data_IF_469852460841
#
_entry.id   IF_469852460841
#
_cell.length_a   1.000
_cell.length_b   1.000
_cell.length_c   1.000
_cell.angle_alpha   90.00
_cell.angle_beta   90.00
_cell.angle_gamma   90.00
#
_symmetry.space_group_name_H-M   'P 1'
#
loop_
_entity.id
_entity.type
_entity.pdbx_description
1 polymer ?
#
# COMPACT_ATOMS: atom_id res chain seq x y z
N UNK A 1 -31.00 -9.38 29.97
CA UNK A 1 -30.67 -10.25 28.79
C UNK A 1 -30.46 -9.08 27.73
N UNK A 2 -29.83 -7.97 27.84
CA UNK A 2 -29.76 -6.98 26.50
C UNK A 2 -28.52 -7.84 25.04
N UNK A 3 -28.96 -7.96 23.98
CA UNK A 3 -28.55 -8.53 22.93
C UNK A 3 -27.62 -7.07 22.40
N UNK A 4 -26.34 -6.96 22.55
CA UNK A 4 -25.94 -6.15 22.43
C UNK A 4 -25.45 -6.83 20.42
N UNK A 5 -25.95 -6.28 19.38
CA UNK A 5 -25.99 -6.65 18.68
C UNK A 5 -24.68 -5.55 17.71
N UNK A 6 -23.27 -6.22 17.84
CA UNK A 6 -21.99 -5.91 17.66
C UNK A 6 -22.39 -5.96 15.86
N UNK A 7 -22.10 -3.94 15.63
CA UNK A 7 -22.07 -3.81 14.42
C UNK A 7 -20.86 -3.55 14.07
N UNK A 8 -20.27 -5.12 13.05
CA UNK A 8 -18.99 -5.28 12.74
C UNK A 8 -19.18 -4.07 11.50
N UNK A 9 -18.40 -2.56 12.02
CA UNK A 9 -17.97 -1.40 11.05
C UNK A 9 -17.26 -2.45 10.02
N UNK A 10 -17.71 -2.90 8.72
CA UNK A 10 -16.41 -2.72 7.82
C UNK A 10 -15.10 -2.04 7.93
N UNK A 11 -14.35 -2.72 8.47
CA UNK A 11 -12.82 -1.83 8.53
C UNK A 11 -12.98 -1.70 7.04
N UNK A 12 -12.56 -0.51 7.20
CA UNK A 12 -12.16 0.27 5.80
C UNK A 12 -10.67 -0.66 5.46
N UNK A 13 -10.27 -1.57 4.65
CA UNK A 13 -9.23 -2.10 4.18
C UNK A 13 -7.97 -1.02 3.79
N UNK A 14 -7.30 -0.56 4.80
CA UNK A 14 -6.49 0.42 4.37
C UNK A 14 -5.89 0.23 3.46
N UNK A 15 -5.38 1.20 1.89
CA UNK A 15 -4.53 1.15 0.88
C UNK A 15 -3.61 2.26 1.65
N UNK A 16 -3.42 2.38 2.94
CA UNK A 16 -2.53 3.58 3.05
C UNK A 16 -1.07 3.51 2.61
N UNK A 17 -0.22 4.06 2.30
CA UNK A 17 0.69 4.65 1.47
C UNK A 17 1.36 5.41 1.88
N UNK A 18 2.82 5.51 2.19
CA UNK A 18 3.91 6.72 3.05
C UNK A 18 5.16 6.33 1.86
N UNK A 19 5.58 7.60 1.23
CA UNK A 19 7.07 7.77 0.98
C UNK A 19 7.45 8.79 1.88
N UNK A 20 9.54 8.27 2.32
CA UNK A 20 9.97 9.76 2.98
C UNK A 20 11.10 9.92 2.04
N UNK A 21 11.52 11.00 1.79
CA UNK A 21 12.63 11.01 1.44
C UNK A 21 13.80 12.51 1.57
N UNK A 22 14.83 12.72 1.41
CA UNK A 22 16.16 13.25 1.07
C UNK A 22 15.96 14.06 -0.17
N UNK A 23 15.58 15.13 -0.60
CA UNK A 23 15.57 16.14 -1.29
C UNK A 23 16.80 16.56 -1.92
N UNK A 24 17.93 16.10 -1.27
CA UNK A 24 19.11 16.88 -1.98
C UNK A 24 19.77 15.58 -2.31
N UNK A 25 20.08 14.35 -1.27
CA UNK A 25 20.49 13.09 -2.08
C UNK A 25 20.23 12.27 -2.83
N UNK A 26 18.88 12.00 -2.41
CA UNK A 26 17.94 11.12 -3.46
C UNK A 26 17.59 9.77 -2.50
N UNK A 27 18.12 10.30 -1.27
CA UNK A 27 17.68 8.86 -0.24
C UNK A 27 16.25 8.54 -0.07
N UNK A 28 15.71 7.49 -0.26
CA UNK A 28 13.69 7.46 0.21
C UNK A 28 13.67 6.18 0.74
N UNK A 29 12.98 5.85 1.64
CA UNK A 29 12.15 5.35 1.90
C UNK A 29 10.46 4.93 1.47
N UNK A 30 9.67 3.88 1.75
CA UNK A 30 8.60 3.82 1.39
C UNK A 30 7.75 2.78 2.16
N UNK A 31 6.50 3.03 2.03
CA UNK A 31 5.43 1.84 2.42
C UNK A 31 4.33 2.13 1.98
N UNK A 32 3.60 0.69 1.21
CA UNK A 32 2.69 0.45 0.66
C UNK A 32 1.73 -0.40 1.39
N UNK A 33 0.16 0.08 0.99
CA UNK A 33 -1.06 -1.01 1.01
C UNK A 33 -1.02 -1.08 2.92
N UNK A 34 -1.00 0.11 3.69
CA UNK A 34 -1.13 -0.44 5.22
C UNK A 34 -1.94 -0.32 5.67
N UNK A 35 -2.58 -0.81 6.40
CA UNK A 35 -3.89 -0.44 7.30
C UNK A 35 -4.13 1.03 8.10
N UNK A 36 -3.08 1.32 8.05
CA UNK A 36 -3.83 2.87 8.35
C UNK A 36 -2.04 3.90 7.55
N UNK A 37 -2.32 5.08 7.90
CA UNK A 37 -1.41 6.22 7.22
C UNK A 37 0.21 6.22 8.48
N UNK A 38 -0.69 5.87 9.74
CA UNK A 38 0.47 6.10 10.65
C UNK A 38 1.51 5.19 10.67
N UNK A 39 0.93 3.89 10.07
CA UNK A 39 1.97 2.92 10.09
C UNK A 39 2.68 2.90 8.61
N UNK A 40 2.04 3.21 7.55
CA UNK A 40 3.06 3.64 6.29
C UNK A 40 3.84 4.57 6.87
N UNK A 41 3.78 5.20 7.57
CA UNK A 41 4.53 6.56 7.41
C UNK A 41 5.97 6.04 8.29
N UNK A 42 5.43 5.25 9.46
CA UNK A 42 6.41 4.57 10.19
C UNK A 42 7.51 3.68 9.56
N UNK A 43 7.11 2.65 8.80
CA UNK A 43 8.12 2.16 7.96
C UNK A 43 8.47 2.60 7.62
N UNK A 44 8.15 3.65 6.28
CA UNK A 44 7.90 4.34 5.40
C UNK A 44 9.56 5.30 5.88
N UNK A 45 9.68 6.07 7.38
CA UNK A 45 10.79 6.39 7.86
C UNK A 45 11.43 5.97 8.48
N UNK A 46 11.49 4.41 8.64
CA UNK A 46 12.04 3.66 8.89
C UNK A 46 13.57 2.91 8.06
N UNK A 47 13.18 3.08 6.90
CA UNK A 47 14.01 2.74 5.94
C UNK A 47 14.49 3.95 4.88
N UNK A 48 13.61 5.21 5.15
CA UNK A 48 14.64 6.77 4.47
C UNK A 48 15.71 6.80 5.62
N UNK A 49 15.68 6.38 7.23
CA UNK A 49 16.65 6.91 7.61
C UNK A 49 17.53 5.99 8.06
N UNK A 50 17.73 5.17 6.86
CA UNK A 50 18.97 3.93 6.91
C UNK A 50 19.89 4.45 5.88
N UNK A 51 19.60 5.60 5.11
CA UNK A 51 20.31 5.82 3.83
C UNK A 51 20.46 7.17 3.99
N UNK A 52 19.43 8.40 4.67
CA UNK A 52 20.28 9.53 5.28
C UNK A 52 19.39 10.09 6.90
N UNK A 53 20.67 10.68 7.16
CA UNK A 53 20.43 11.73 7.97
C UNK A 53 18.62 12.84 8.15
N UNK A 54 18.31 13.13 6.90
CA UNK A 54 17.24 13.99 6.46
C UNK A 54 16.37 13.77 5.67
N UNK A 55 15.55 12.82 6.34
CA UNK A 55 14.91 12.37 5.56
C UNK A 55 13.29 13.55 6.08
N UNK A 56 13.46 14.35 5.83
CA UNK A 56 12.38 15.62 6.27
C UNK A 56 11.23 15.86 4.76
N UNK A 57 11.22 15.26 3.52
CA UNK A 57 9.94 15.30 3.02
C UNK A 57 9.24 13.61 3.67
N UNK A 58 8.24 14.31 2.86
CA UNK A 58 6.98 13.16 2.79
C UNK A 58 5.90 13.46 2.10
N UNK A 59 5.59 12.10 1.77
CA UNK A 59 4.15 12.13 0.84
C UNK A 59 3.65 10.76 1.32
N UNK A 60 1.76 11.05 1.56
CA UNK A 60 0.90 9.82 2.00
C UNK A 60 -0.19 9.80 1.32
N UNK A 61 -1.00 8.90 1.65
CA UNK A 61 -2.19 8.59 0.87
C UNK A 61 -2.84 7.29 1.75
N UNK A 62 -4.19 7.43 1.93
CA UNK A 62 -5.03 6.44 1.94
C UNK A 62 -6.24 5.91 1.15
N UNK A 63 -5.75 6.55 -0.08
CA UNK A 63 -6.55 5.93 -1.06
C UNK A 63 -6.29 5.26 -2.32
N UNK A 64 -7.02 4.29 -2.82
CA UNK A 64 -7.45 3.60 -4.20
C UNK A 64 -6.90 4.42 -5.13
N UNK A 65 -6.00 3.56 -5.53
CA UNK A 65 -5.94 4.51 -6.91
C UNK A 65 -3.91 3.50 -6.95
N UNK A 66 -3.63 4.46 -8.31
CA UNK A 66 -1.98 4.06 -9.22
C UNK A 66 -0.48 5.03 -8.28
N UNK A 67 0.40 4.27 -7.78
CA UNK A 67 0.96 5.33 -7.21
C UNK A 67 2.72 4.58 -7.83
N UNK A 68 3.43 5.85 -7.83
CA UNK A 68 4.70 6.27 -8.15
C UNK A 68 6.24 6.38 -7.96
N UNK A 69 6.74 5.84 -7.93
CA UNK A 69 8.54 6.82 -7.78
C UNK A 69 8.99 7.31 -8.60
N UNK A 70 9.36 7.98 -8.93
CA UNK A 70 10.76 8.05 -9.84
C UNK A 70 12.56 8.60 -8.60
N UNK A 71 13.24 8.42 -9.64
CA UNK A 71 14.75 8.33 -8.35
C UNK A 71 15.66 9.02 -9.62
N UNK A 72 16.57 9.87 -9.50
CA UNK A 72 17.50 10.78 -9.96
C UNK A 72 19.03 10.92 -9.49
N UNK A 73 20.08 10.83 -9.73
CA UNK A 73 20.96 11.63 -9.16
C UNK A 73 20.46 13.29 -8.18
N UNK A 74 20.14 13.17 -6.77
CA UNK A 74 20.00 13.93 -5.91
C UNK A 74 18.82 14.18 -6.24
N UNK A 75 17.57 13.29 -6.77
CA UNK A 75 16.07 13.77 -7.31
C UNK A 75 15.46 12.33 -6.97
N UNK A 76 14.64 13.06 -6.24
CA UNK A 76 12.94 12.19 -6.21
C UNK A 76 11.79 12.89 -6.58
N UNK A 77 10.51 11.99 -7.26
CA UNK A 77 9.58 12.30 -7.93
C UNK A 77 8.17 11.17 -7.42
N UNK A 78 7.49 11.73 -6.75
CA UNK A 78 6.45 10.92 -5.85
C UNK A 78 4.58 11.24 -6.42
N UNK A 79 4.30 10.27 -7.32
CA UNK A 79 2.44 10.41 -7.45
C UNK A 79 2.18 9.27 -6.31
N UNK A 80 0.55 9.92 -6.14
CA UNK A 80 0.76 8.99 -4.74
C UNK A 80 -1.34 8.58 -5.40
N UNK A 81 -2.40 7.89 -5.34
CA UNK A 81 -3.57 7.23 -5.75
C UNK A 81 -3.81 8.01 -6.78
N UNK A 82 -3.31 7.96 -8.01
CA UNK A 82 -3.50 8.62 -9.24
C UNK A 82 -4.43 7.31 -10.06
N UNK A 83 -5.12 8.23 -10.76
CA UNK A 83 -6.06 7.69 -11.31
C UNK A 83 -5.87 6.41 -11.62
N UNK A 84 -4.83 6.39 -12.84
CA UNK A 84 -4.04 5.34 -13.41
C UNK A 84 -2.52 4.89 -13.27
N UNK A 85 -1.91 4.09 -14.11
CA UNK A 85 -0.10 3.36 -14.03
C UNK A 85 0.31 5.01 -14.89
N UNK A 86 -0.57 5.34 -15.83
CA UNK A 86 0.29 5.88 -16.69
C UNK A 86 0.12 7.43 -16.18
N UNK A 87 -0.82 8.00 -15.41
CA UNK A 87 -1.18 9.49 -14.73
C UNK A 87 0.49 9.35 -13.53
N UNK A 88 0.13 8.13 -12.77
CA UNK A 88 1.08 7.94 -11.91
C UNK A 88 2.46 8.08 -12.46
N UNK A 89 3.24 7.46 -13.17
CA UNK A 89 4.39 7.31 -13.24
C UNK A 89 4.98 9.05 -14.37
N UNK A 90 3.46 9.71 -15.04
CA UNK A 90 4.02 10.91 -16.19
C UNK A 90 4.22 11.90 -14.41
N UNK A 91 3.23 11.61 -13.23
CA UNK A 91 3.19 12.29 -12.51
C UNK A 91 4.85 12.90 -11.52
N UNK A 92 4.82 11.65 -11.14
CA UNK A 92 6.06 11.15 -10.35
C UNK A 92 7.36 11.37 -11.34
N UNK A 93 7.51 10.80 -12.79
CA UNK A 93 8.80 11.68 -13.55
C UNK A 93 8.98 13.35 -14.11
N UNK A 94 7.69 13.58 -13.72
CA UNK A 94 7.48 15.12 -13.92
C UNK A 94 8.69 15.78 -12.95
N UNK A 95 8.21 15.52 -11.56
CA UNK A 95 8.74 15.77 -10.31
C UNK A 95 10.00 15.79 -9.88
N UNK A 96 10.14 14.10 -10.55
CA UNK A 96 12.06 14.18 -10.41
C UNK A 96 12.75 15.08 -11.49
N UNK A 97 12.35 15.42 -13.08
CA UNK A 97 13.02 15.97 -14.26
C UNK A 97 12.99 17.14 -13.51
N UNK A 98 12.61 17.74 -13.14
CA UNK A 98 12.42 19.44 -12.02
C UNK A 98 13.53 19.54 -11.73
N UNK A 99 14.32 18.37 -10.61
CA UNK A 99 15.76 18.47 -10.06
C UNK A 99 17.16 17.80 -10.93
N UNK A 100 16.64 16.65 -11.59
CA UNK A 100 17.72 15.74 -12.05
C UNK A 100 17.09 15.26 -13.76
N UNK A 101 18.09 15.20 -14.72
CA UNK A 101 17.86 14.58 -16.19
C UNK A 101 17.79 13.50 -16.22
N UNK A 102 18.57 12.16 -14.88
CA UNK A 102 18.49 10.96 -15.20
C UNK A 102 17.76 10.47 -14.45
N UNK A 103 16.26 10.40 -14.38
CA UNK A 103 15.25 10.04 -13.72
C UNK A 103 15.12 8.82 -14.64
N UNK A 104 14.99 7.95 -13.55
CA UNK A 104 14.36 6.56 -13.59
C UNK A 104 12.96 6.13 -12.57
N UNK A 105 12.14 5.18 -13.35
CA UNK A 105 11.25 4.70 -12.21
C UNK A 105 12.20 3.79 -11.28
N UNK A 106 12.18 4.22 -10.43
CA UNK A 106 12.09 3.01 -9.40
C UNK A 106 11.08 1.90 -9.01
N UNK A 107 9.83 2.47 -8.57
CA UNK A 107 8.56 1.68 -7.71
C UNK A 107 7.17 2.30 -8.66
N UNK A 108 6.50 1.42 -8.89
CA UNK A 108 5.31 1.42 -9.46
C UNK A 108 4.34 0.41 -8.38
N UNK A 109 3.23 0.78 -8.22
CA UNK A 109 2.32 -0.18 -7.28
C UNK A 109 0.69 0.44 -7.27
N UNK A 110 0.30 -0.84 -7.33
CA UNK A 110 -0.95 0.17 -7.20
C UNK A 110 -1.54 -0.17 -5.23
N UNK A 111 -2.39 0.92 -4.98
CA UNK A 111 -2.75 1.40 -4.23
C UNK A 111 -4.11 -0.08 -3.67
N UNK A 112 -3.98 -0.90 -3.15
CA UNK A 112 -4.88 -2.28 -2.96
C UNK A 112 -5.03 -2.25 -1.66
N UNK A 113 -5.74 -2.32 -1.16
CA UNK A 113 -6.38 -2.55 0.68
C UNK A 113 -4.80 -4.52 0.97
N UNK A 114 -4.49 -4.32 2.07
CA UNK A 114 -3.97 -5.40 2.55
C UNK A 114 -5.25 -6.68 3.30
N UNK A 115 -5.18 -7.30 2.54
CA UNK A 115 -6.06 -8.40 2.76
C UNK A 115 -5.95 -8.98 3.54
N UNK A 116 -6.35 -9.55 4.88
CA UNK A 116 -6.02 -10.46 6.05
C UNK A 116 -6.12 -11.64 4.93
N UNK A 117 -4.68 -12.46 5.27
CA UNK A 117 -4.65 -13.84 5.08
C UNK A 117 -6.00 -14.19 5.23
N UNK A 118 -6.53 -14.69 4.75
CA UNK A 118 -7.75 -15.71 5.08
C UNK A 118 -7.31 -17.12 5.54
N UNK A 119 -7.51 -17.33 7.06
CA UNK A 119 -6.72 -18.36 7.44
C UNK A 119 -7.48 -19.85 6.58
N UNK A 120 -7.05 -21.04 5.69
CA UNK A 120 -7.36 -22.05 5.24
C UNK A 120 -8.31 -22.56 6.28
N UNK A 121 -9.09 -22.16 5.42
CA UNK A 121 -11.19 -23.31 5.59
C UNK A 121 -10.72 -24.79 5.88
N UNK A 122 -10.88 -25.35 7.27
CA UNK A 122 -10.76 -26.30 7.15
C UNK A 122 -11.50 -27.33 6.46
N UNK A 123 -10.85 -28.19 5.49
CA UNK A 123 -11.83 -29.36 4.43
C UNK A 123 -13.31 -29.98 5.55
N UNK A 124 -14.86 -29.19 5.50
CA UNK A 124 -15.66 -29.47 5.67
C UNK A 124 -15.93 -31.10 5.84
N UNK A 125 -16.14 -31.51 6.90
CA UNK A 125 -16.02 -33.09 7.29
C UNK A 125 -17.34 -33.52 6.30
N UNK A 126 -17.47 -34.56 5.41
CA UNK A 126 -18.28 -34.77 4.91
C UNK A 126 -19.76 -35.52 5.24
N UNK A 127 -20.20 -34.92 5.58
CA UNK A 127 -22.10 -35.47 6.08
C UNK A 127 -22.44 -36.59 5.18
N UNK A 128 -22.77 -37.60 6.28
CA UNK A 128 -23.36 -38.72 5.30
C UNK A 128 -24.70 -38.54 5.27
N UNK A 129 -24.66 -38.78 3.59
CA UNK A 129 -26.46 -38.94 3.44
C UNK A 129 -26.92 -39.48 3.86
N UNK A 130 -28.57 -39.66 4.57
CA UNK A 130 -28.90 -40.62 5.15
C UNK A 130 -29.36 -41.67 4.13
N UNK A 131 -29.09 -43.34 4.31
CA UNK A 131 -29.53 -44.26 4.04
C UNK A 131 -31.12 -44.20 3.66
N UNK A 132 -30.90 -44.31 1.97
CA UNK A 132 -32.44 -44.44 1.57
C UNK A 132 -32.85 -46.28 1.87
N UNK A 133 -33.82 -46.60 2.57
CA UNK A 133 -33.87 -47.87 3.27
C UNK A 133 -34.97 -47.88 1.63
N UNK A 134 -34.88 -49.65 1.07
CA UNK A 134 -35.80 -49.64 0.20
C UNK A 134 -37.08 -50.23 0.61
N UNK A 135 -38.03 -49.19 -0.47
CA UNK A 135 -39.87 -50.07 0.22
C UNK A 135 -39.72 -51.15 -0.57
N UNK A 136 -40.43 -52.07 0.27
CA UNK A 136 -40.75 -53.26 -0.57
C UNK A 136 -42.36 -53.54 -0.74
#
# INVERSE_FOLDING_TARGET
>A
MLLVMGMALPCTAGAASAVFYDADTGAYGYSMNKRSVSAAMQQALGYCVQHSLNCSNQASTSLGGYSALYTGTGAVGIALSAQDDGAAQRKAETMCRRKAGDCRLALLWREEPEVPPVPPVPPIPAHPLPAFEPVE
#
